data_IF_707512034737
#
_entry.id   IF_707512034737
#
_cell.length_a   1.000
_cell.length_b   1.000
_cell.length_c   1.000
_cell.angle_alpha   90.00
_cell.angle_beta   90.00
_cell.angle_gamma   90.00
#
_symmetry.space_group_name_H-M   'P 1'
#
loop_
_entity.id
_entity.type
_entity.pdbx_description
1 polymer ?
#
# COMPACT_ATOMS: atom_id res chain seq x y z
N UNK A 1 -14.50 8.74 10.40
CA UNK A 1 -14.18 7.77 10.06
C UNK A 1 -13.21 7.10 10.68
N UNK A 2 -13.05 5.57 10.47
CA UNK A 2 -12.23 4.73 10.85
C UNK A 2 -11.00 4.28 10.49
N UNK A 3 -9.97 3.26 11.21
CA UNK A 3 -8.40 3.15 10.92
C UNK A 3 -9.05 1.63 9.01
N UNK A 4 -10.25 1.22 9.53
CA UNK A 4 -10.38 0.52 8.20
C UNK A 4 -11.17 0.66 7.16
N UNK A 5 -11.80 1.90 7.20
CA UNK A 5 -12.22 3.18 6.34
C UNK A 5 -11.50 3.82 5.70
N UNK A 6 -10.29 4.37 6.27
CA UNK A 6 -9.37 5.57 5.95
C UNK A 6 -8.34 4.19 4.55
N UNK A 7 -8.10 2.89 5.27
CA UNK A 7 -6.93 1.65 4.50
C UNK A 7 -8.63 1.28 3.16
N UNK A 8 -9.42 1.34 3.22
CA UNK A 8 -10.08 1.16 1.98
C UNK A 8 -10.16 2.37 0.85
N UNK A 9 -10.23 3.48 1.29
CA UNK A 9 -10.24 4.91 1.04
C UNK A 9 -9.03 4.85 -0.34
N UNK A 10 -8.27 4.76 0.83
CA UNK A 10 -6.66 5.39 0.22
C UNK A 10 -6.03 4.14 -1.21
N UNK A 11 -6.48 2.65 -0.49
CA UNK A 11 -6.60 1.63 -1.70
C UNK A 11 -7.51 2.13 -2.84
N UNK A 12 -7.97 2.31 -2.72
CA UNK A 12 -9.50 2.58 -3.78
C UNK A 12 -9.04 4.10 -4.64
N UNK A 13 -8.54 4.88 -3.79
CA UNK A 13 -7.87 6.15 -4.48
C UNK A 13 -6.83 6.14 -4.88
N UNK A 14 -5.77 5.10 -4.58
CA UNK A 14 -4.65 4.99 -5.01
C UNK A 14 -5.07 4.02 -6.72
N UNK A 15 -5.51 3.01 -6.93
CA UNK A 15 -6.30 2.09 -8.22
C UNK A 15 -6.74 3.04 -9.05
N UNK A 16 -7.42 3.94 -8.37
CA UNK A 16 -8.67 4.54 -9.53
C UNK A 16 -7.47 5.71 -10.35
N UNK A 17 -6.06 6.04 -9.70
CA UNK A 17 -5.22 7.02 -10.17
C UNK A 17 -4.35 6.37 -10.81
N UNK A 18 -3.69 5.21 -10.53
CA UNK A 18 -2.62 5.00 -11.22
C UNK A 18 -2.93 3.68 -11.84
N UNK A 19 -2.02 3.20 -12.83
CA UNK A 19 -2.01 2.12 -13.76
C UNK A 19 -0.35 1.56 -13.32
N UNK A 20 -0.15 -0.16 -13.06
CA UNK A 20 0.81 -0.75 -13.01
C UNK A 20 2.11 -0.49 -13.92
N UNK A 21 3.09 0.11 -14.43
CA UNK A 21 3.93 0.06 -14.66
C UNK A 21 5.61 -0.58 -14.46
N UNK A 22 6.24 -1.52 -15.61
CA UNK A 22 7.77 -1.65 -14.94
C UNK A 22 8.35 -1.18 -15.61
N UNK A 23 8.38 0.22 -16.29
CA UNK A 23 8.86 1.14 -17.04
C UNK A 23 9.12 2.17 -16.35
N UNK A 24 10.27 3.18 -16.70
CA UNK A 24 10.85 4.32 -15.40
C UNK A 24 9.45 4.85 -15.14
N UNK A 25 9.22 5.51 -14.18
CA UNK A 25 8.26 6.40 -13.33
C UNK A 25 8.69 6.95 -12.45
N UNK A 26 7.81 7.88 -11.76
CA UNK A 26 7.99 8.51 -10.54
C UNK A 26 7.46 7.90 -9.59
N UNK A 27 8.27 8.27 -8.34
CA UNK A 27 7.81 7.56 -7.03
C UNK A 27 7.31 8.35 -6.31
N UNK A 28 7.00 9.79 -6.84
CA UNK A 28 6.96 11.16 -5.97
C UNK A 28 4.96 10.68 -5.83
N UNK A 29 4.18 11.03 -4.58
CA UNK A 29 3.32 11.31 -3.99
C UNK A 29 2.65 12.34 -5.17
N UNK A 30 3.13 13.53 -4.98
CA UNK A 30 2.78 14.66 -5.30
C UNK A 30 2.25 15.28 -6.96
N UNK A 31 3.20 14.08 -7.39
CA UNK A 31 3.40 13.84 -9.14
C UNK A 31 2.41 12.50 -9.47
N UNK A 32 2.34 11.59 -9.11
CA UNK A 32 1.42 10.23 -8.80
C UNK A 32 -0.64 10.93 -8.45
N UNK A 33 -0.68 12.11 -7.59
CA UNK A 33 -1.96 12.33 -7.54
C UNK A 33 -2.32 13.23 -8.63
N UNK A 34 -1.50 13.09 -9.59
CA UNK A 34 -2.01 13.00 -11.13
C UNK A 34 -2.84 11.99 -11.63
N UNK A 35 -2.55 11.22 -11.25
CA UNK A 35 -2.19 9.90 -11.90
C UNK A 35 -1.81 9.55 -12.64
N UNK A 36 -1.50 8.36 -13.24
CA UNK A 36 -0.87 8.18 -14.37
C UNK A 36 0.13 6.10 -13.79
N UNK A 37 0.92 6.29 -15.07
CA UNK A 37 1.85 5.03 -14.96
C UNK A 37 2.74 4.64 -13.60
N UNK A 38 2.95 3.58 -12.99
CA UNK A 38 3.59 3.65 -11.63
C UNK A 38 4.01 1.87 -11.17
N UNK A 39 4.88 1.96 -10.56
CA UNK A 39 5.41 0.44 -9.70
C UNK A 39 5.30 0.28 -8.44
N UNK A 40 5.25 -0.31 -8.09
CA UNK A 40 4.53 -0.53 -6.43
C UNK A 40 5.66 0.26 -5.51
N UNK A 41 7.04 0.86 -5.40
CA UNK A 41 7.25 1.93 -4.92
C UNK A 41 6.09 2.94 -5.01
N UNK A 42 5.65 3.24 -6.08
CA UNK A 42 4.80 4.49 -6.51
C UNK A 42 3.35 4.01 -5.97
N UNK A 43 2.71 3.24 -6.07
CA UNK A 43 1.29 2.52 -5.64
C UNK A 43 1.43 2.67 -4.31
N UNK A 44 3.02 1.93 -3.39
CA UNK A 44 2.63 2.73 -1.58
C UNK A 44 3.29 3.73 -1.51
N UNK A 45 3.55 4.61 -2.05
CA UNK A 45 3.96 6.20 -1.86
C UNK A 45 2.77 6.98 -2.03
N UNK A 46 2.13 6.59 -2.51
CA UNK A 46 0.77 7.39 -2.69
C UNK A 46 -0.26 7.02 -1.80
N UNK A 47 -0.52 5.86 -1.48
CA UNK A 47 -1.28 5.15 -0.73
C UNK A 47 -0.82 5.79 0.96
N UNK A 48 0.25 5.50 1.09
CA UNK A 48 0.64 6.04 2.20
C UNK A 48 0.54 7.35 2.62
N UNK A 49 1.04 7.73 1.62
CA UNK A 49 0.63 9.69 1.61
C UNK A 49 -0.85 10.26 1.85
N UNK A 50 -1.62 9.44 1.41
CA UNK A 50 -3.04 9.66 1.29
C UNK A 50 -3.96 8.97 2.66
N UNK A 51 -3.33 8.34 3.30
CA UNK A 51 -3.40 7.73 4.64
C UNK A 51 -2.78 8.26 5.85
N UNK A 52 -1.98 8.75 5.52
CA UNK A 52 -1.40 9.96 6.61
C UNK A 52 -2.32 10.80 6.78
N UNK A 53 -2.75 11.66 5.17
CA UNK A 53 -2.95 12.86 5.21
C UNK A 53 -5.10 12.73 6.29
N UNK A 54 -5.70 11.29 5.48
CA UNK A 54 -7.36 10.77 6.14
C UNK A 54 -6.84 10.84 7.52
N UNK A 55 -5.85 10.06 8.27
CA UNK A 55 -5.95 10.06 9.67
C UNK A 55 -5.51 10.93 10.12
N UNK A 56 -4.94 12.29 9.48
CA UNK A 56 -4.36 13.61 10.17
C UNK A 56 -5.75 14.16 10.22
N UNK A 57 -6.82 14.45 9.55
CA UNK A 57 -8.14 14.98 8.80
C UNK A 57 -8.89 14.53 10.24
N UNK A 58 -8.99 13.05 10.56
CA UNK A 58 -9.74 12.46 11.47
C UNK A 58 -9.27 12.77 12.74
N UNK A 59 -7.53 13.87 12.87
CA UNK A 59 -7.74 13.23 14.31
C UNK A 59 -6.85 11.90 15.07
N UNK A 60 -6.31 10.72 14.51
CA UNK A 60 -6.29 9.79 14.37
C UNK A 60 -4.30 9.57 14.12
N UNK A 61 -3.89 10.94 13.85
CA UNK A 61 -2.31 10.60 13.85
C UNK A 61 -1.26 10.70 14.66
N UNK A 62 -2.32 10.89 16.24
CA UNK A 62 -1.23 9.75 17.51
C UNK A 62 -1.34 8.87 17.48
N UNK A 63 -2.43 8.54 17.34
CA UNK A 63 -2.89 6.90 17.66
C UNK A 63 -1.73 6.16 16.30
N UNK A 64 -2.29 6.42 15.26
CA UNK A 64 -1.62 4.94 13.87
C UNK A 64 -0.61 5.71 13.09
N UNK A 65 0.14 5.06 13.13
CA UNK A 65 1.70 5.60 12.52
C UNK A 65 1.32 4.77 11.02
N UNK A 66 1.92 5.21 10.05
CA UNK A 66 1.97 4.84 8.78
C UNK A 66 3.02 4.38 8.26
N UNK A 67 3.66 3.66 7.81
CA UNK A 67 5.15 3.78 7.49
C UNK A 67 5.58 2.65 6.00
N UNK A 68 6.31 3.23 5.19
CA UNK A 68 6.88 2.29 3.87
C UNK A 68 7.11 0.87 4.20
N UNK A 69 7.35 0.05 4.05
CA UNK A 69 7.92 -1.14 4.32
C UNK A 69 8.18 -2.20 2.72
N UNK A 70 9.57 -2.66 2.78
CA UNK A 70 9.64 -3.89 1.69
C UNK A 70 9.53 -5.08 2.32
N UNK A 71 8.36 -5.39 1.90
CA UNK A 71 8.07 -6.75 2.10
C UNK A 71 8.34 -8.23 1.42
N UNK A 72 8.51 -9.47 1.82
CA UNK A 72 8.75 -10.00 1.17
C UNK A 72 6.97 -11.11 0.99
N UNK A 73 6.26 -11.04 -0.44
CA UNK A 73 4.98 -11.50 -0.25
C UNK A 73 4.57 -12.86 -0.22
N UNK A 74 4.03 -13.10 1.00
CA UNK A 74 3.31 -14.19 1.54
C UNK A 74 1.68 -13.80 1.47
N UNK A 75 1.46 -14.87 0.52
CA UNK A 75 -0.54 -14.69 0.86
C UNK A 75 -0.25 -16.14 2.05
N UNK A 76 -1.08 -16.08 3.32
CA UNK A 76 -0.93 -16.93 4.14
C UNK A 76 0.46 -18.08 3.73
N UNK A 77 0.11 -19.33 3.65
CA UNK A 77 1.06 -20.63 3.56
C UNK A 77 1.86 -20.05 2.35
N UNK A 78 1.47 -19.58 1.65
CA UNK A 78 1.90 -19.61 -0.21
C UNK A 78 2.31 -18.21 -0.57
N UNK A 79 3.57 -19.04 -0.97
CA UNK A 79 4.65 -17.62 -1.20
C UNK A 79 4.14 -17.28 -2.75
N UNK A 80 3.58 -16.37 -3.02
CA UNK A 80 3.09 -15.69 -4.48
C UNK A 80 4.24 -16.03 -5.45
N UNK A 81 5.44 -16.13 -5.61
CA UNK A 81 6.52 -16.59 -5.88
C UNK A 81 6.22 -17.76 -6.81
N UNK A 82 5.58 -18.75 -6.69
CA UNK A 82 5.03 -19.68 -7.20
C UNK A 82 3.98 -19.59 -7.61
N UNK A 83 3.14 -18.61 -7.79
CA UNK A 83 2.30 -18.14 -8.92
C UNK A 83 2.00 -17.13 -9.78
N UNK A 84 2.89 -16.87 -9.81
CA UNK A 84 3.94 -15.89 -10.82
C UNK A 84 5.08 -15.93 -11.27
N UNK A 85 5.76 -16.23 -12.26
CA UNK A 85 6.82 -16.80 -12.11
C UNK A 85 7.69 -15.44 -12.72
N UNK A 86 7.38 -14.13 -12.49
CA UNK A 86 8.08 -13.06 -13.40
C UNK A 86 8.85 -12.53 -11.67
N UNK A 87 10.10 -11.53 -12.13
CA UNK A 87 10.82 -11.02 -11.10
C UNK A 87 10.37 -9.85 -9.75
N UNK A 88 9.24 -9.81 -10.75
CA UNK A 88 8.19 -8.41 -10.49
C UNK A 88 7.69 -8.60 -8.59
N UNK A 89 7.45 -9.96 -8.02
CA UNK A 89 7.48 -10.33 -7.09
C UNK A 89 8.26 -10.76 -5.80
N UNK A 90 9.36 -10.58 -5.85
CA UNK A 90 10.78 -11.01 -5.04
C UNK A 90 10.59 -10.14 -3.89
N UNK A 91 10.80 -9.09 -3.94
CA UNK A 91 10.48 -7.71 -2.93
C UNK A 91 9.18 -6.96 -3.99
N UNK A 92 8.95 -6.42 -2.69
CA UNK A 92 7.48 -5.87 -3.13
C UNK A 92 7.20 -4.88 -1.95
N UNK A 93 7.11 -3.64 -2.49
CA UNK A 93 6.59 -2.05 -1.52
C UNK A 93 5.08 -2.68 -1.26
N UNK A 94 4.78 -2.55 0.50
CA UNK A 94 4.03 -2.40 0.59
C UNK A 94 3.29 -1.47 1.82
N UNK A 95 2.15 -0.90 2.85
CA UNK A 95 2.05 -0.52 3.79
C UNK A 95 1.84 -1.04 4.97
N UNK A 96 2.54 -0.59 5.97
CA UNK A 96 2.36 -0.77 7.69
C UNK A 96 1.63 0.25 8.55
N UNK A 97 0.51 0.04 8.85
CA UNK A 97 -0.45 0.69 10.01
C UNK A 97 0.03 -0.15 10.89
N UNK A 98 0.79 0.97 11.95
CA UNK A 98 0.49 0.21 13.00
C UNK A 98 -0.06 0.80 14.56
N UNK A 99 -0.93 0.82 15.25
CA UNK A 99 -1.53 1.47 15.86
C UNK A 99 -0.85 1.37 17.69
N UNK A 100 -0.53 2.55 18.09
CA UNK A 100 0.73 3.17 18.74
C UNK A 100 -0.05 2.41 20.27
N UNK A 101 -1.65 2.38 20.26
CA UNK A 101 -1.81 1.84 22.14
C UNK A 101 -1.67 0.50 21.98
N UNK A 102 -1.95 -0.36 21.19
CA UNK A 102 -1.25 -1.70 21.04
C UNK A 102 -0.62 -2.32 20.35
N UNK A 103 0.14 -1.59 19.60
CA UNK A 103 1.34 -2.54 18.90
C UNK A 103 0.79 -3.29 17.70
N UNK A 104 -0.74 -3.10 17.48
CA UNK A 104 -1.27 -3.80 16.73
C UNK A 104 -0.94 -3.43 15.19
N UNK A 105 0.00 -4.30 14.35
CA UNK A 105 0.25 -3.89 12.71
C UNK A 105 -0.89 -4.22 11.50
N UNK A 106 -1.16 -3.60 10.76
CA UNK A 106 -2.09 -3.75 9.40
C UNK A 106 -1.30 -3.58 8.39
N UNK A 107 -0.76 -4.62 7.27
CA UNK A 107 0.02 -4.44 5.93
C UNK A 107 -1.35 -4.53 5.16
N UNK A 108 -1.10 -3.44 3.61
CA UNK A 108 -1.84 -3.59 3.11
C UNK A 108 -0.92 -3.50 1.73
N UNK A 109 -1.13 -3.57 0.58
CA UNK A 109 -0.40 -4.00 -0.39
C UNK A 109 -1.20 -3.30 -1.71
N UNK A 110 -1.15 -1.97 -2.08
CA UNK A 110 -2.01 -1.16 -2.90
C UNK A 110 -1.85 -1.88 -4.38
N UNK A 111 -0.68 -2.06 -4.78
CA UNK A 111 -0.46 -2.99 -5.88
C UNK A 111 -1.35 -4.11 -6.51
N UNK A 112 -0.79 -4.61 -5.07
CA UNK A 112 -1.97 -5.82 -5.40
C UNK A 112 -3.20 -6.17 -4.90
N UNK A 113 -3.69 -4.94 -4.81
CA UNK A 113 -5.31 -4.11 -4.88
C UNK A 113 -5.78 -4.30 -5.95
N UNK A 114 -4.91 -3.82 -6.52
CA UNK A 114 -5.28 -3.04 -7.69
C UNK A 114 -5.28 -4.17 -8.87
N UNK A 115 -4.25 -4.72 -8.44
CA UNK A 115 -4.29 -6.37 -10.11
C UNK A 115 -5.47 -7.27 -9.25
N UNK A 116 -5.93 -7.77 -8.02
CA UNK A 116 -6.52 -8.56 -7.89
C UNK A 116 -7.75 -8.68 -6.68
N UNK A 117 -7.89 -7.31 -5.83
CA UNK A 117 -8.64 -6.82 -5.43
C UNK A 117 -8.36 -7.49 -3.67
N UNK A 118 -7.43 -7.81 -3.39
CA UNK A 118 -6.94 -8.37 -2.18
C UNK A 118 -5.93 -6.91 -1.79
N UNK A 119 -6.47 -6.10 -0.75
CA UNK A 119 -5.80 -4.86 -0.18
C UNK A 119 -5.14 -5.55 1.16
N UNK A 120 -4.99 -6.08 1.68
CA UNK A 120 -4.37 -6.92 3.12
C UNK A 120 -3.77 -7.92 2.94
N UNK A 121 -2.46 -7.67 3.89
CA UNK A 121 -1.52 -8.95 3.23
C UNK A 121 -0.64 -8.67 4.56
N UNK A 122 -0.01 -10.22 4.65
CA UNK A 122 0.77 -10.78 6.17
C UNK A 122 2.64 -9.97 5.31
N UNK A 123 2.73 -8.91 6.72
CA UNK A 123 4.06 -8.64 6.51
C UNK A 123 5.40 -9.04 7.19
N UNK A 124 6.33 -8.73 7.01
CA UNK A 124 7.53 -9.23 7.80
C UNK A 124 7.62 -9.00 8.70
#
# INVERSE_FOLDING_TARGET
>A
MGRDEAISEALDATSTRLYFSMGHVSNDPAELMKGGPANCIGYSALCASLLVAQLERSGMDDRYTVEHVIGKLYIGRWSLHTMFHGPFWKDHDIVRITDRRNGQRVYVDPALFDAVGIGRVTGP
#
